data_IF_594314451865
#
_entry.id   IF_594314451865
#
_cell.length_a   1.000
_cell.length_b   1.000
_cell.length_c   1.000
_cell.angle_alpha   90.00
_cell.angle_beta   90.00
_cell.angle_gamma   90.00
#
_symmetry.space_group_name_H-M   'P 1'
#
loop_
_entity.id
_entity.type
_entity.pdbx_description
1 polymer ?
#
# COMPACT_ATOMS: atom_id res chain seq x y z
N UNK A 1 23.71 23.98 9.35
CA UNK A 1 23.02 23.58 10.69
C UNK A 1 22.02 24.38 10.09
N UNK A 2 20.82 23.84 9.99
CA UNK A 2 20.27 22.66 10.27
C UNK A 2 19.61 22.59 9.22
N UNK A 3 19.88 20.83 8.57
CA UNK A 3 18.94 20.01 8.28
C UNK A 3 18.61 19.29 9.27
N UNK A 4 17.01 19.65 9.73
CA UNK A 4 16.25 18.81 10.39
C UNK A 4 15.90 17.39 9.41
N UNK A 5 16.28 16.30 10.38
CA UNK A 5 16.76 15.24 9.72
C UNK A 5 15.12 14.62 9.14
N UNK A 6 14.68 14.12 7.97
CA UNK A 6 13.38 13.97 7.20
C UNK A 6 12.37 13.17 8.60
N UNK A 7 13.16 12.10 8.56
CA UNK A 7 12.35 11.42 9.67
C UNK A 7 12.03 11.87 11.04
N UNK A 8 12.36 12.78 11.25
CA UNK A 8 12.42 13.38 12.83
C UNK A 8 11.22 14.56 12.86
N UNK A 9 10.62 14.80 11.37
CA UNK A 9 9.70 15.30 11.59
C UNK A 9 8.29 14.98 12.24
N UNK A 10 7.15 15.24 12.66
CA UNK A 10 5.91 14.49 12.96
C UNK A 10 5.26 13.76 11.98
N UNK A 11 4.90 12.58 12.76
CA UNK A 11 4.01 12.17 11.45
C UNK A 11 2.61 12.58 11.39
N UNK A 12 2.45 13.71 11.44
CA UNK A 12 1.53 14.48 10.87
C UNK A 12 2.24 15.00 9.34
N UNK A 13 3.64 15.76 9.58
CA UNK A 13 3.76 16.20 8.61
C UNK A 13 4.34 15.20 7.43
N UNK A 14 4.72 13.93 7.98
CA UNK A 14 5.57 12.97 7.03
C UNK A 14 3.90 12.30 6.31
N UNK A 15 3.08 11.98 6.65
CA UNK A 15 1.79 11.56 5.92
C UNK A 15 1.32 12.97 5.21
N UNK A 16 1.82 13.87 5.28
CA UNK A 16 0.97 14.49 4.12
C UNK A 16 2.02 14.94 3.33
N UNK A 17 3.07 14.55 3.64
CA UNK A 17 4.01 14.64 2.39
C UNK A 17 3.80 13.40 1.75
N UNK A 18 3.69 12.10 2.00
CA UNK A 18 3.24 10.90 1.56
C UNK A 18 2.04 10.69 0.76
N UNK A 19 0.39 11.54 1.12
CA UNK A 19 -0.40 11.83 0.67
C UNK A 19 -0.26 12.38 -0.80
N UNK A 20 0.86 13.52 -0.90
CA UNK A 20 1.70 14.42 -2.05
C UNK A 20 2.56 13.75 -3.14
N UNK A 21 2.80 12.48 -2.60
CA UNK A 21 4.11 11.74 -3.58
C UNK A 21 3.27 10.92 -4.56
N UNK A 22 3.96 11.26 -5.73
CA UNK A 22 3.25 10.99 -7.41
C UNK A 22 2.84 9.08 -6.99
N UNK A 23 1.30 8.78 -7.45
CA UNK A 23 1.26 7.31 -7.47
C UNK A 23 2.45 6.32 -7.56
N UNK A 24 3.50 6.85 -8.66
CA UNK A 24 3.96 6.10 -9.09
C UNK A 24 5.30 5.79 -8.46
N UNK A 25 6.09 6.88 -7.56
CA UNK A 25 6.91 6.58 -6.52
C UNK A 25 6.90 6.90 -5.02
N UNK A 26 5.42 6.39 -4.27
CA UNK A 26 5.02 6.24 -3.30
C UNK A 26 5.38 4.61 -2.97
N UNK A 27 5.66 3.21 -4.24
CA UNK A 27 5.95 2.37 -3.36
C UNK A 27 7.78 2.45 -2.97
N UNK A 28 8.45 3.38 -3.86
CA UNK A 28 9.89 3.30 -3.54
C UNK A 28 9.98 4.48 -2.22
N UNK A 29 9.00 5.21 -2.11
CA UNK A 29 8.94 6.24 -0.98
C UNK A 29 8.87 5.15 0.59
N UNK A 30 7.70 4.19 0.22
CA UNK A 30 7.69 3.32 1.18
C UNK A 30 8.46 1.94 1.35
N UNK A 31 9.33 1.94 0.72
CA UNK A 31 10.20 0.80 0.58
C UNK A 31 11.78 1.59 1.10
N UNK A 32 11.58 2.67 1.48
CA UNK A 32 13.21 3.08 1.71
C UNK A 32 13.21 2.85 3.47
N UNK A 33 12.59 2.46 4.23
CA UNK A 33 12.17 2.12 5.76
C UNK A 33 10.91 2.09 6.92
N UNK A 34 11.11 1.77 7.59
CA UNK A 34 9.66 1.21 8.54
C UNK A 34 8.70 2.28 8.32
N UNK A 35 9.43 3.46 9.13
CA UNK A 35 8.59 4.90 9.56
C UNK A 35 7.70 4.68 8.32
N UNK A 36 8.75 5.11 7.42
CA UNK A 36 7.30 5.85 5.75
C UNK A 36 6.89 4.53 5.41
N UNK A 37 7.24 3.56 5.47
CA UNK A 37 6.40 2.28 5.32
C UNK A 37 4.93 2.46 6.28
N UNK A 38 5.19 2.64 7.48
CA UNK A 38 3.93 2.59 8.33
C UNK A 38 2.91 3.87 7.84
N UNK A 39 3.90 4.67 7.20
CA UNK A 39 2.84 6.33 7.20
C UNK A 39 2.37 6.22 6.09
N UNK A 40 3.32 5.61 5.26
CA UNK A 40 2.50 5.78 3.32
C UNK A 40 1.93 4.44 3.09
N UNK A 41 1.52 3.20 4.39
CA UNK A 41 0.74 2.17 3.65
C UNK A 41 -0.87 2.27 3.73
N UNK A 42 -1.32 3.13 4.56
CA UNK A 42 -3.03 3.88 4.49
C UNK A 42 -3.15 4.36 2.82
N UNK A 43 -2.23 5.63 2.49
CA UNK A 43 -2.35 6.01 1.10
C UNK A 43 -1.91 5.10 0.06
N UNK A 44 -1.03 3.90 0.05
CA UNK A 44 -0.36 2.99 -0.58
C UNK A 44 -1.59 2.69 -1.63
N UNK A 45 -2.29 1.51 -0.15
CA UNK A 45 -3.32 1.25 -0.36
C UNK A 45 -4.93 1.80 -1.10
N UNK A 46 -4.71 3.64 -0.81
CA UNK A 46 -5.96 3.54 -1.23
C UNK A 46 -5.30 4.20 -3.02
N UNK A 47 -4.41 4.56 -3.22
CA UNK A 47 -4.07 5.00 -4.10
C UNK A 47 -3.58 3.74 -5.28
N UNK A 48 -3.21 2.07 -4.76
CA UNK A 48 -3.25 1.27 -5.32
C UNK A 48 -3.88 -0.03 -5.28
N UNK A 49 -4.64 -0.28 -4.69
CA UNK A 49 -5.30 -1.35 -4.35
C UNK A 49 -6.81 -1.20 -3.82
N UNK A 50 -7.00 0.50 -4.15
CA UNK A 50 -8.04 1.08 -3.84
C UNK A 50 -9.47 0.10 -5.29
N UNK A 51 -8.69 0.41 -6.88
CA UNK A 51 -9.28 -0.45 -7.53
C UNK A 51 -8.87 -1.48 -7.96
N UNK A 52 -9.50 -2.87 -7.38
CA UNK A 52 -9.30 -4.14 -7.69
C UNK A 52 -9.24 -4.61 -8.90
N UNK A 53 -8.39 -5.20 -9.46
CA UNK A 53 -8.15 -5.58 -10.57
C UNK A 53 -8.22 -7.04 -10.56
N UNK A 54 -9.73 -7.41 -10.58
CA UNK A 54 -10.15 -8.75 -10.35
C UNK A 54 -9.01 -9.50 -11.71
N UNK A 55 -8.79 -10.38 -12.18
CA UNK A 55 -8.42 -11.11 -12.94
C UNK A 55 -9.60 -12.33 -12.90
N UNK A 56 -10.33 -12.77 -13.89
CA UNK A 56 -11.35 -13.54 -13.95
C UNK A 56 -11.45 -14.16 -15.26
N UNK A 57 -10.20 -15.04 -14.94
CA UNK A 57 -10.01 -15.97 -15.86
C UNK A 57 -10.84 -16.76 -15.88
N UNK A 58 -11.06 -18.28 -16.78
CA UNK A 58 -11.73 -19.80 -15.96
C UNK A 58 -10.68 -20.21 -14.51
N UNK A 59 -9.44 -19.90 -14.83
CA UNK A 59 -8.61 -20.92 -13.90
C UNK A 59 -8.89 -19.81 -12.60
N UNK A 60 -9.20 -18.62 -12.55
CA UNK A 60 -9.04 -17.47 -10.99
C UNK A 60 -10.43 -18.24 -10.33
N UNK A 61 -11.27 -18.44 -11.42
CA UNK A 61 -12.94 -18.54 -11.06
C UNK A 61 -12.97 -19.72 -10.65
N UNK A 62 -12.37 -21.10 -11.37
CA UNK A 62 -12.58 -22.64 -11.07
C UNK A 62 -11.81 -22.38 -9.29
N UNK A 63 -10.65 -22.02 -8.94
CA UNK A 63 -9.86 -22.08 -7.97
C UNK A 63 -10.58 -21.21 -7.24
N UNK A 64 -11.53 -20.40 -7.11
CA UNK A 64 -12.46 -19.56 -6.18
C UNK A 64 -13.51 -21.04 -5.72
N UNK A 65 -14.10 -21.40 -6.99
CA UNK A 65 -14.84 -22.51 -6.31
C UNK A 65 -14.22 -23.59 -5.83
N UNK A 66 -13.33 -24.20 -5.92
CA UNK A 66 -12.87 -25.07 -5.42
C UNK A 66 -12.33 -24.94 -3.95
N UNK A 67 -12.20 -23.59 -3.78
CA UNK A 67 -12.08 -22.89 -2.20
C UNK A 67 -13.24 -23.17 -1.50
N UNK A 68 -14.12 -22.46 -2.01
CA UNK A 68 -15.63 -22.75 -1.31
C UNK A 68 -16.11 -23.69 -1.59
N UNK A 69 -15.84 -24.72 -1.90
CA UNK A 69 -16.60 -25.83 -2.22
C UNK A 69 -15.56 -26.90 -0.76
N UNK A 70 -14.82 -26.23 -0.06
CA UNK A 70 -14.12 -26.98 1.15
C UNK A 70 -14.60 -27.23 2.36
N UNK A 71 -15.02 -28.46 2.80
CA UNK A 71 -15.98 -29.04 3.54
C UNK A 71 -15.65 -28.45 4.99
N UNK A 72 -14.52 -27.72 5.05
CA UNK A 72 -14.20 -27.16 6.29
C UNK A 72 -14.06 -25.45 6.11
N UNK A 73 -14.68 -24.96 6.78
CA UNK A 73 -15.35 -23.10 6.62
C UNK A 73 -14.25 -23.01 8.13
#
# INVERSE_FOLDING_TARGET
KYAKKFLTLPDELLTNISENVAPKDLPNFRLTCKTLANIAAKHFGEKRLAHRRFIFTWYSLKGLIDMTAHPVF
#
